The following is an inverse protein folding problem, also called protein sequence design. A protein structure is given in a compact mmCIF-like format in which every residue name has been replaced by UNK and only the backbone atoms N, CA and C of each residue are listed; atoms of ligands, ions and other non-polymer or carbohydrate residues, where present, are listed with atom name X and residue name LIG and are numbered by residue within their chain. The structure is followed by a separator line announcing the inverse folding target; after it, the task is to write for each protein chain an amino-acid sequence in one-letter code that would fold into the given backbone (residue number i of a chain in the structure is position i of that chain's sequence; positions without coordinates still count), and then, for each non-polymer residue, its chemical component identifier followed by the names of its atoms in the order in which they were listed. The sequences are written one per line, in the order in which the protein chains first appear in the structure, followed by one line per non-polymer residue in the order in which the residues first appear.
data_IF_636341535567
#
_entry.id   IF_636341535567
#
_cell.length_a   1.000
_cell.length_b   1.000
_cell.length_c   1.000
_cell.angle_alpha   90.00
_cell.angle_beta   90.00
_cell.angle_gamma   90.00
#
_symmetry.space_group_name_H-M   'P 1'
#
loop_
_entity.id
_entity.type
_entity.pdbx_description
1 polymer ?
#
# COMPACT_ATOMS: atom_id res chain seq x y z
N UNK A 1 -25.16 -49.03 -19.39
CA UNK A 1 -24.07 -48.50 -18.57
C UNK A 1 -23.26 -47.45 -18.99
N UNK A 2 -23.87 -46.74 -20.32
CA UNK A 2 -23.19 -45.96 -20.88
C UNK A 2 -23.91 -44.12 -21.03
N UNK A 3 -25.07 -43.97 -20.30
CA UNK A 3 -25.46 -42.34 -20.68
C UNK A 3 -25.12 -41.78 -19.51
N UNK A 4 -24.37 -42.28 -18.36
CA UNK A 4 -24.37 -41.45 -17.19
C UNK A 4 -22.81 -40.91 -16.81
N UNK A 5 -22.08 -41.31 -18.10
CA UNK A 5 -20.74 -40.84 -17.63
C UNK A 5 -20.65 -39.57 -18.60
N UNK A 6 -21.65 -39.47 -19.96
CA UNK A 6 -21.48 -38.37 -20.51
C UNK A 6 -21.76 -37.00 -20.19
N UNK A 7 -22.89 -37.05 -19.14
CA UNK A 7 -23.41 -35.88 -18.55
C UNK A 7 -21.90 -35.19 -17.36
N UNK A 8 -21.50 -36.05 -16.82
CA UNK A 8 -20.37 -35.72 -16.07
C UNK A 8 -19.17 -35.25 -16.76
N UNK A 9 -18.70 -35.61 -17.95
CA UNK A 9 -17.85 -34.87 -18.90
C UNK A 9 -18.05 -33.59 -19.40
N UNK A 10 -19.55 -33.16 -19.80
CA UNK A 10 -19.50 -32.06 -20.43
C UNK A 10 -19.81 -30.97 -19.45
N UNK A 11 -20.25 -31.47 -18.24
CA UNK A 11 -20.03 -30.08 -16.93
C UNK A 11 -19.07 -30.05 -16.90
N UNK A 12 -18.40 -30.61 -16.61
CA UNK A 12 -16.77 -30.66 -16.21
C UNK A 12 -15.66 -29.94 -17.19
N UNK A 13 -16.44 -30.34 -18.39
CA UNK A 13 -15.81 -29.27 -19.25
C UNK A 13 -16.62 -27.75 -19.15
N UNK A 14 -17.47 -27.87 -19.42
CA UNK A 14 -17.94 -26.52 -18.81
C UNK A 14 -17.62 -25.41 -17.91
N UNK A 15 -17.44 -26.40 -16.67
CA UNK A 15 -16.93 -26.05 -15.18
C UNK A 15 -15.43 -25.25 -15.91
N UNK A 16 -14.27 -25.82 -16.81
CA UNK A 16 -12.95 -25.78 -16.97
C UNK A 16 -13.18 -24.35 -17.84
N UNK A 17 -13.57 -24.41 -18.94
CA UNK A 17 -14.04 -23.15 -19.86
C UNK A 17 -14.55 -21.58 -19.29
N UNK A 18 -15.69 -22.01 -18.05
CA UNK A 18 -16.17 -20.87 -17.47
C UNK A 18 -14.63 -20.12 -16.47
N UNK A 19 -13.75 -21.05 -16.30
CA UNK A 19 -12.55 -20.62 -15.34
C UNK A 19 -11.38 -19.98 -16.28
N UNK A 20 -11.72 -20.23 -17.37
CA UNK A 20 -10.98 -19.74 -18.69
C UNK A 20 -11.51 -18.30 -19.00
N UNK A 21 -12.49 -17.98 -18.74
CA UNK A 21 -13.80 -16.52 -19.42
C UNK A 21 -13.11 -15.73 -18.17
N UNK A 22 -12.80 -15.93 -17.01
CA UNK A 22 -12.77 -14.98 -15.78
C UNK A 22 -11.43 -14.60 -16.36
N UNK A 23 -11.03 -13.32 -16.83
CA UNK A 23 -10.27 -12.16 -16.39
C UNK A 23 -10.04 -11.86 -15.41
N UNK A 24 -9.43 -12.38 -14.57
CA UNK A 24 -8.69 -11.90 -13.11
C UNK A 24 -8.48 -10.47 -13.98
N UNK A 25 -8.97 -9.78 -14.02
CA UNK A 25 -8.12 -8.21 -14.36
C UNK A 25 -7.63 -8.01 -12.97
N UNK A 26 -6.31 -8.18 -12.51
CA UNK A 26 -5.93 -7.50 -11.89
C UNK A 26 -5.53 -6.13 -12.12
N UNK A 27 -6.01 -4.72 -11.57
CA UNK A 27 -5.52 -3.86 -11.72
C UNK A 27 -4.42 -3.40 -11.94
N UNK A 28 -3.50 -4.26 -12.52
CA UNK A 28 -2.41 -3.62 -13.24
C UNK A 28 -2.22 -2.32 -13.59
N UNK A 29 -3.37 -1.16 -13.10
CA UNK A 29 -2.67 0.34 -13.73
C UNK A 29 -1.73 0.48 -13.20
N UNK A 30 -0.27 -0.12 -12.77
CA UNK A 30 0.92 1.06 -12.35
C UNK A 30 1.26 1.74 -13.84
N UNK A 31 0.75 2.77 -14.08
CA UNK A 31 1.16 3.61 -14.66
C UNK A 31 2.77 4.05 -14.56
N UNK A 32 3.27 3.23 -15.22
CA UNK A 32 5.14 3.09 -14.98
C UNK A 32 5.31 4.76 -15.73
N UNK A 33 5.12 5.26 -15.11
CA UNK A 33 5.58 6.49 -15.33
C UNK A 33 7.16 6.90 -16.49
N UNK A 34 6.60 6.95 -18.17
CA UNK A 34 7.61 6.49 -19.37
C UNK A 34 8.23 7.68 -19.95
N UNK A 35 10.04 7.17 -19.39
CA UNK A 35 10.47 8.45 -19.14
C UNK A 35 11.12 9.17 -20.20
N UNK A 36 10.13 9.13 -21.27
CA UNK A 36 10.60 9.62 -22.27
C UNK A 36 8.67 10.20 -22.73
N UNK A 37 7.81 10.47 -21.86
CA UNK A 37 6.60 11.44 -22.01
C UNK A 37 6.79 12.93 -22.21
N UNK A 38 6.39 13.45 -22.90
CA UNK A 38 6.15 14.67 -23.44
C UNK A 38 5.40 15.27 -22.12
N UNK A 39 6.25 15.68 -20.74
CA UNK A 39 5.22 16.19 -19.35
C UNK A 39 4.77 17.48 -20.03
N UNK A 40 3.33 17.60 -19.97
CA UNK A 40 1.84 18.09 -20.11
C UNK A 40 2.67 19.05 -18.59
N UNK A 41 2.43 20.75 -18.63
CA UNK A 41 2.67 21.46 -17.14
C UNK A 41 1.46 20.67 -16.07
N UNK A 42 0.49 19.80 -16.44
CA UNK A 42 -0.38 19.06 -15.28
C UNK A 42 -0.06 17.58 -14.92
N UNK A 43 1.30 17.37 -15.87
CA UNK A 43 1.85 16.27 -15.47
C UNK A 43 2.83 16.26 -14.64
N UNK A 44 3.42 16.99 -14.80
CA UNK A 44 4.71 17.73 -13.59
C UNK A 44 4.15 18.23 -12.48
N UNK A 45 2.76 19.21 -12.34
CA UNK A 45 2.18 19.09 -10.81
C UNK A 45 1.73 17.86 -10.31
N UNK A 46 0.91 16.66 -10.98
CA UNK A 46 0.82 15.54 -10.78
C UNK A 46 1.84 14.45 -10.44
N UNK A 47 3.17 14.56 -11.17
CA UNK A 47 4.28 13.86 -10.27
C UNK A 47 4.58 14.44 -9.34
N UNK A 48 4.98 15.15 -9.02
CA UNK A 48 5.07 16.47 -7.70
C UNK A 48 4.45 16.22 -6.36
N UNK A 49 3.34 16.34 -7.08
CA UNK A 49 1.87 15.37 -5.83
C UNK A 49 1.69 13.90 -5.14
N UNK A 50 2.30 13.14 -6.53
CA UNK A 50 2.45 11.25 -5.72
C UNK A 50 3.41 10.74 -5.41
N UNK A 51 4.78 11.92 -5.52
CA UNK A 51 6.32 11.61 -4.56
C UNK A 51 6.26 12.45 -3.16
N UNK A 52 5.24 13.78 -3.16
CA UNK A 52 4.93 14.13 -1.72
C UNK A 52 4.56 12.99 -0.74
N UNK A 53 4.70 13.20 0.39
CA UNK A 53 4.31 12.37 1.79
C UNK A 53 2.86 13.42 2.51
N UNK A 54 3.20 14.46 1.88
CA UNK A 54 1.69 14.88 2.43
C UNK A 54 1.06 16.36 1.31
N UNK A 55 0.03 16.76 1.92
CA UNK A 55 -0.49 17.44 1.07
C UNK A 55 -0.72 18.61 1.01
N UNK A 56 -0.70 19.88 0.13
CA UNK A 56 -0.38 21.18 0.40
C UNK A 56 -0.88 21.90 1.45
N UNK A 57 -1.45 21.14 2.63
CA UNK A 57 -1.87 22.16 4.19
C UNK A 57 -1.00 21.17 5.14
N UNK A 58 0.08 20.25 4.45
CA UNK A 58 0.92 19.49 5.58
C UNK A 58 0.21 18.13 6.20
N UNK A 59 -0.80 17.66 6.27
CA UNK A 59 -1.53 16.91 6.26
C UNK A 59 -0.78 15.10 5.20
N UNK A 60 -0.50 14.42 6.57
CA UNK A 60 0.16 13.42 5.87
C UNK A 60 -0.87 12.58 4.80
N UNK A 61 -0.75 11.93 3.78
CA UNK A 61 -1.37 11.17 2.51
C UNK A 61 -1.39 10.12 2.82
N UNK A 62 -1.83 8.85 3.55
CA UNK A 62 -1.63 7.56 3.55
C UNK A 62 -1.67 6.89 1.92
N UNK A 63 -0.80 7.33 0.76
CA UNK A 63 -0.46 6.50 0.14
C UNK A 63 -0.16 5.07 0.55
N UNK A 64 0.13 4.13 -0.60
CA UNK A 64 0.59 2.89 -0.05
C UNK A 64 2.04 2.90 -0.47
N UNK A 65 2.61 3.86 -0.82
CA UNK A 65 3.78 4.35 -1.21
C UNK A 65 4.43 4.71 0.14
N UNK A 66 3.64 5.92 0.84
CA UNK A 66 4.24 6.75 2.02
C UNK A 66 3.79 5.26 2.98
N UNK A 67 2.80 4.43 3.18
CA UNK A 67 2.29 3.32 4.23
C UNK A 67 3.79 2.52 4.14
N UNK A 68 3.91 2.36 3.12
CA UNK A 68 5.02 1.24 2.92
C UNK A 68 6.61 1.30 3.39
N UNK A 69 6.37 2.64 2.60
CA UNK A 69 7.71 3.15 3.45
C UNK A 69 8.14 3.58 4.39
N UNK A 70 7.07 3.97 5.75
CA UNK A 70 6.96 3.78 7.34
C UNK A 70 6.65 2.70 7.79
N UNK A 71 6.34 1.61 7.07
CA UNK A 71 6.08 0.41 7.83
C UNK A 71 7.12 0.13 9.19
N UNK A 72 8.07 0.35 8.96
CA UNK A 72 8.88 -0.32 9.88
C UNK A 72 8.85 0.99 11.25
N UNK A 73 8.65 2.02 10.99
CA UNK A 73 8.43 2.87 11.88
C UNK A 73 6.91 2.90 12.98
N UNK A 74 6.02 2.25 12.12
CA UNK A 74 4.92 2.15 12.33
C UNK A 74 5.04 1.03 12.99
N UNK A 75 5.19 -0.64 13.23
CA UNK A 75 5.45 -2.19 13.23
C UNK A 75 6.24 -1.79 14.85
N UNK A 76 6.84 -0.27 14.82
CA UNK A 76 7.46 -0.16 16.02
C UNK A 76 6.76 0.76 17.47
N UNK A 77 6.17 1.78 16.65
CA UNK A 77 5.75 2.97 17.75
C UNK A 77 4.29 2.70 17.34
N UNK A 78 3.44 2.19 16.46
CA UNK A 78 2.15 2.06 16.53
C UNK A 78 1.80 0.18 17.20
N UNK A 79 2.92 -0.57 17.44
CA UNK A 79 2.48 -1.79 17.91
C UNK A 79 1.17 -2.28 18.88
N UNK A 80 1.16 -1.91 19.65
CA UNK A 80 0.17 -1.58 20.95
C UNK A 80 -1.10 -1.69 20.11
N UNK A 81 -1.28 -0.28 19.31
CA UNK A 81 -2.62 -0.38 18.93
C UNK A 81 -3.49 -1.36 17.48
N UNK A 82 -1.93 -1.77 16.78
CA UNK A 82 -2.46 -2.48 15.57
C UNK A 82 -2.54 -4.29 16.09
N UNK A 83 -1.91 -4.37 17.35
CA UNK A 83 -2.29 -5.80 18.40
C UNK A 83 -3.20 -5.39 18.39
N UNK A 84 -4.06 -4.87 19.03
CA UNK A 84 -4.95 -4.75 19.59
C UNK A 84 -6.36 -4.87 18.85
N UNK A 85 -6.28 -4.37 17.73
CA UNK A 85 -7.08 -4.22 16.34
C UNK A 85 -7.24 -5.70 16.17
N UNK A 86 -5.56 -6.16 15.69
CA UNK A 86 -5.92 -7.58 15.13
C UNK A 86 -6.66 -9.12 16.20
N UNK A 87 -6.21 -8.31 17.56
CA UNK A 87 -6.65 -9.39 18.51
C UNK A 87 -8.36 -9.30 18.30
N UNK A 88 -8.81 -8.10 18.09
CA UNK A 88 -10.55 -7.84 18.37
C UNK A 88 -11.03 -8.52 16.64
N UNK A 89 -10.19 -8.29 15.67
CA UNK A 89 -10.87 -9.58 14.34
C UNK A 89 -10.40 -10.23 15.06
N UNK A 90 -9.65 -11.20 14.91
CA UNK A 90 -9.68 -12.42 15.56
C UNK A 90 -10.95 -13.01 16.41
N UNK A 91 -11.17 -12.38 17.27
CA UNK A 91 -12.23 -12.57 18.35
C UNK A 91 -13.84 -12.64 17.30
N UNK A 92 -14.00 -11.68 16.87
CA UNK A 92 -15.31 -11.20 15.75
C UNK A 92 -14.99 -10.93 14.94
N UNK A 93 -15.43 -11.06 13.93
CA UNK A 93 -15.24 -10.65 12.13
C UNK A 93 -16.24 -9.11 12.17
N UNK A 94 -17.15 -8.99 13.11
CA UNK A 94 -17.84 -7.71 12.07
C UNK A 94 -17.66 -6.61 12.78
N UNK A 95 -17.37 -5.75 11.28
CA UNK A 95 -16.88 -4.57 11.28
C UNK A 95 -17.30 -3.48 12.19
N UNK A 96 -18.35 -3.18 12.75
CA UNK A 96 -18.59 -2.77 13.78
C UNK A 96 -18.18 -2.65 15.27
N UNK A 97 -17.53 -4.32 15.48
CA UNK A 97 -16.89 -3.73 16.90
C UNK A 97 -15.57 -3.51 17.16
N UNK A 98 -14.96 -3.60 16.10
CA UNK A 98 -13.41 -2.94 16.62
C UNK A 98 -13.13 -1.25 15.76
N UNK A 99 -14.74 -0.87 15.48
CA UNK A 99 -14.04 0.85 15.01
C UNK A 99 -13.52 1.45 15.80
N UNK A 100 -14.02 1.49 17.19
CA UNK A 100 -12.81 1.92 18.37
C UNK A 100 -11.54 1.83 17.65
N UNK A 101 -10.94 0.45 17.69
CA UNK A 101 -9.79 0.29 17.65
C UNK A 101 -8.96 0.45 16.42
N UNK A 102 -9.86 0.65 15.28
CA UNK A 102 -9.34 1.10 14.06
C UNK A 102 -9.21 2.25 13.97
N UNK A 103 -10.27 3.15 14.46
CA UNK A 103 -9.84 4.88 14.76
C UNK A 103 -8.68 4.83 15.86
N UNK A 104 -8.31 4.23 16.79
CA UNK A 104 -6.86 4.26 17.19
C UNK A 104 -5.56 4.15 16.38
N UNK A 105 -5.79 2.70 15.77
CA UNK A 105 -4.83 2.62 14.92
C UNK A 105 -4.44 4.04 13.94
N UNK A 106 -5.48 4.45 13.30
CA UNK A 106 -5.28 5.57 12.37
C UNK A 106 -4.96 6.85 12.96
N UNK A 107 -5.21 7.11 14.11
CA UNK A 107 -4.76 8.32 14.96
C UNK A 107 -3.15 7.94 14.78
N UNK A 108 -3.16 6.49 15.42
CA UNK A 108 -1.27 6.11 16.24
C UNK A 108 -0.68 6.60 14.45
N UNK A 109 -0.98 6.28 13.42
CA UNK A 109 -0.26 6.26 12.07
C UNK A 109 -0.30 7.47 11.22
N UNK A 110 -1.78 8.24 11.35
CA UNK A 110 -1.41 9.24 10.91
C UNK A 110 -0.65 10.54 12.03
N UNK A 111 -0.59 10.11 13.17
CA UNK A 111 0.27 11.49 14.02
C UNK A 111 1.86 10.92 13.53
N UNK A 112 2.01 9.56 13.54
CA UNK A 112 3.35 9.21 13.15
C UNK A 112 3.82 9.79 11.85
N UNK A 113 3.06 9.72 10.74
CA UNK A 113 3.52 10.42 9.29
C UNK A 113 3.72 11.64 9.71
N UNK A 114 2.96 12.40 10.68
CA UNK A 114 3.10 13.52 10.54
C UNK A 114 4.62 14.18 11.36
N UNK A 115 4.93 13.55 12.09
CA UNK A 115 6.67 13.21 13.23
C UNK A 115 7.55 12.87 12.07
N UNK A 116 7.19 12.27 11.19
CA UNK A 116 7.96 11.86 10.57
C UNK A 116 8.68 12.57 9.24
N UNK A 117 7.47 13.33 8.32
CA UNK A 117 7.62 14.67 8.14
C UNK A 117 8.20 15.56 7.84
N UNK A 118 7.75 15.96 9.46
CA UNK A 118 8.16 16.91 10.30
C UNK A 118 10.06 17.21 10.37
N UNK A 119 10.52 16.23 10.58
CA UNK A 119 11.24 15.88 11.39
C UNK A 119 12.47 15.13 9.61
N UNK A 120 12.15 14.18 8.85
CA UNK A 120 13.31 13.86 8.02
C UNK A 120 12.59 13.93 6.38
N UNK A 121 11.79 14.89 6.67
CA UNK A 121 11.14 15.71 5.40
C UNK A 121 11.67 15.27 3.90
N UNK A 122 13.30 15.32 3.76
CA UNK A 122 13.64 15.22 2.43
C UNK A 122 14.25 13.57 2.08
N UNK A 123 14.68 13.31 3.12
CA UNK A 123 15.04 11.31 2.81
C UNK A 123 13.57 10.84 2.68
N UNK A 124 12.38 11.17 3.93
CA UNK A 124 11.21 10.76 3.50
C UNK A 124 10.63 10.75 1.86
N UNK A 125 10.16 12.01 1.47
CA UNK A 125 10.15 12.20 0.11
C UNK A 125 11.19 11.62 -1.02
N UNK A 126 12.05 11.60 -0.73
CA UNK A 126 13.05 10.53 -2.12
C UNK A 126 12.97 9.33 -1.80
N UNK A 127 12.60 8.55 -0.30
CA UNK A 127 12.44 7.20 -0.32
C UNK A 127 11.16 6.94 -0.67
N UNK A 128 9.65 7.60 -0.24
CA UNK A 128 8.71 7.34 -0.86
C UNK A 128 8.49 7.22 -2.38
N UNK A 129 9.64 8.27 -2.79
CA UNK A 129 9.26 8.39 -4.52
C UNK A 129 9.98 6.95 -5.04
N UNK A 130 11.18 6.62 -4.62
CA UNK A 130 11.23 5.14 -5.37
C UNK A 130 10.20 3.87 -5.07
N UNK A 131 10.22 4.02 -3.63
CA UNK A 131 8.76 3.26 -3.54
C UNK A 131 7.48 3.68 -4.31
N UNK A 132 7.12 4.92 -4.85
CA UNK A 132 6.00 4.91 -5.79
C UNK A 132 6.87 4.30 -6.79
N UNK A 133 7.73 5.14 -7.42
CA UNK A 133 8.00 4.12 -9.06
C UNK A 133 8.41 2.78 -9.40
N UNK A 134 9.38 1.73 -7.88
CA UNK A 134 9.03 0.77 -8.25
C UNK A 134 8.24 0.05 -7.59
N UNK A 135 6.99 0.43 -7.10
CA UNK A 135 5.52 0.05 -6.86
C UNK A 135 5.81 -0.66 -5.25
N UNK A 136 6.56 -0.33 -4.85
CA UNK A 136 6.75 -0.87 -3.29
C UNK A 136 8.10 -2.32 -3.20
N UNK A 137 8.77 -1.87 -3.85
CA UNK A 137 9.48 -3.10 -4.06
C UNK A 137 10.85 -2.65 -3.10
N UNK A 138 11.16 -3.33 -2.23
CA UNK A 138 12.18 -2.97 -1.06
C UNK A 138 13.55 -2.89 -1.42
N UNK A 139 13.72 -4.08 -2.42
CA UNK A 139 15.20 -4.25 -2.87
C UNK A 139 16.21 -3.11 -3.99
N UNK A 140 14.89 -2.43 -4.58
CA UNK A 140 15.23 -1.48 -5.43
C UNK A 140 15.76 -0.59 -4.81
N UNK A 141 15.14 -0.21 -3.81
CA UNK A 141 15.30 0.97 -2.59
C UNK A 141 16.04 1.36 -1.84
N UNK A 142 16.79 0.49 -1.45
CA UNK A 142 17.88 0.10 -0.45
C UNK A 142 18.57 1.40 -0.17
N UNK A 143 19.18 2.27 -0.86
CA UNK A 143 19.74 3.14 -0.60
C UNK A 143 19.51 4.19 -0.11
N UNK A 144 17.79 4.58 -0.38
CA UNK A 144 17.35 5.48 -0.24
C UNK A 144 16.81 5.40 1.31
N UNK A 145 16.14 4.05 1.37
CA UNK A 145 16.17 3.36 2.73
C UNK A 145 17.04 3.53 3.66
N UNK A 146 18.38 3.54 3.55
CA UNK A 146 19.35 3.66 4.60
C UNK A 146 19.41 4.91 4.87
N UNK A 147 19.84 5.88 3.70
CA UNK A 147 19.45 7.53 3.98
C UNK A 147 18.55 7.77 4.69
N UNK A 148 16.98 7.24 4.69
CA UNK A 148 16.16 7.59 5.98
C UNK A 148 16.71 7.02 7.34
N UNK A 149 16.87 5.86 7.15
CA UNK A 149 17.28 5.54 8.51
C UNK A 149 18.50 5.80 9.12
N UNK A 150 18.90 6.39 8.24
CA UNK A 150 20.10 7.60 8.92
C UNK A 150 19.86 8.08 9.26
N UNK A 151 18.74 9.16 8.89
CA UNK A 151 18.34 10.66 9.82
C UNK A 151 17.40 10.58 10.06
N UNK A 152 16.72 9.48 10.10
CA UNK A 152 15.32 9.18 11.10
C UNK A 152 15.60 7.60 11.94
N UNK A 153 16.16 7.74 13.02
CA UNK A 153 16.03 6.00 13.47
C UNK A 153 15.43 5.46 14.04
N UNK A 154 15.38 4.51 14.00
CA UNK A 154 14.13 3.96 14.29
C UNK A 154 14.02 3.67 16.60
N UNK A 155 13.44 4.52 17.02
CA UNK A 155 13.86 4.65 18.42
C UNK A 155 12.32 4.12 19.23
#
# INVERSE_FOLDING_TARGET
MWPIILLATLTWFCFLYLLSLFPFRVCNSVEKKDPNRSISKRDSENSERMSSAVDATGNPIPTSAVLTASAKHIGLRCMPENVAFLKCKKNDPNPEKCLDKGRDVTRCVLGLLKDLHQKCQKEMDDYVGCMYYYTNEFDLCRKEQEAFEKVCPLK
#
